data_IF_772160724895
#
_entry.id   IF_772160724895
#
_cell.length_a   1.000
_cell.length_b   1.000
_cell.length_c   1.000
_cell.angle_alpha   90.00
_cell.angle_beta   90.00
_cell.angle_gamma   90.00
#
_symmetry.space_group_name_H-M   'P 1'
#
loop_
_entity.id
_entity.type
_entity.pdbx_description
1 polymer ?
#
# COMPACT_ATOMS: atom_id res chain seq x y z
N UNK A 1 -36.41 32.79 7.92
CA UNK A 1 -36.35 32.54 6.70
C UNK A 1 -34.36 32.67 7.00
N UNK A 2 -33.71 33.45 7.74
CA UNK A 2 -32.01 32.99 7.80
C UNK A 2 -31.77 31.85 8.13
N UNK A 3 -32.83 31.27 9.13
CA UNK A 3 -32.55 29.61 9.90
C UNK A 3 -32.31 28.53 8.65
N UNK A 4 -33.14 28.82 7.87
CA UNK A 4 -33.36 27.54 6.91
C UNK A 4 -32.26 27.56 6.04
N UNK A 5 -31.72 28.14 5.50
CA UNK A 5 -30.65 29.04 4.44
C UNK A 5 -29.49 28.43 5.06
N UNK A 6 -29.34 28.41 6.46
CA UNK A 6 -27.91 28.20 7.47
C UNK A 6 -27.74 26.23 7.41
N UNK A 7 -28.94 25.23 7.88
CA UNK A 7 -29.27 23.95 7.69
C UNK A 7 -28.82 23.19 6.44
N UNK A 8 -29.58 24.47 5.23
CA UNK A 8 -29.19 23.51 4.16
C UNK A 8 -27.67 23.59 3.51
N UNK A 9 -27.39 25.09 4.11
CA UNK A 9 -25.82 24.72 3.65
C UNK A 9 -24.81 23.68 4.65
N UNK A 10 -25.65 23.20 5.72
CA UNK A 10 -24.32 22.32 6.54
C UNK A 10 -24.78 20.92 6.24
N UNK A 11 -25.74 20.64 5.56
CA UNK A 11 -26.11 19.34 4.53
C UNK A 11 -25.29 19.29 3.67
N UNK A 12 -24.72 20.28 2.80
CA UNK A 12 -24.19 19.95 1.58
C UNK A 12 -22.63 19.64 1.93
N UNK A 13 -22.27 19.93 3.28
CA UNK A 13 -21.06 19.84 3.41
C UNK A 13 -20.52 18.29 4.21
N UNK A 14 -21.65 17.47 3.97
CA UNK A 14 -21.25 16.17 4.38
C UNK A 14 -21.17 14.99 3.20
N UNK A 15 -21.62 15.67 2.05
CA UNK A 15 -21.77 14.90 1.07
C UNK A 15 -19.87 15.25 0.23
N UNK A 16 -19.21 15.93 0.36
CA UNK A 16 -18.24 16.06 0.06
C UNK A 16 -16.91 15.23 0.98
N UNK A 17 -17.30 14.21 1.19
CA UNK A 17 -16.39 12.75 1.90
C UNK A 17 -15.94 12.53 0.96
N UNK A 18 -14.28 12.48 0.50
CA UNK A 18 -13.32 11.74 -0.79
C UNK A 18 -13.95 10.58 -0.10
N UNK A 19 -14.11 9.62 -1.38
CA UNK A 19 -14.47 8.04 -0.99
C UNK A 19 -12.88 7.47 -0.20
N UNK A 20 -12.74 7.11 0.75
CA UNK A 20 -11.94 6.14 1.08
C UNK A 20 -11.52 5.30 0.59
N UNK A 21 -10.62 4.83 -0.43
CA UNK A 21 -10.15 3.98 -1.18
C UNK A 21 -9.68 2.56 -0.40
N UNK A 22 -10.46 1.85 -0.40
CA UNK A 22 -9.97 0.60 1.07
C UNK A 22 -8.89 0.27 0.05
N UNK A 23 -7.57 0.48 1.12
CA UNK A 23 -6.40 0.02 0.67
C UNK A 23 -6.51 -1.68 0.72
N UNK A 24 -5.85 -2.51 -0.48
CA UNK A 24 -5.79 -4.19 -0.34
C UNK A 24 -5.05 -4.50 1.16
N UNK A 25 -4.94 -5.56 1.80
CA UNK A 25 -3.79 -5.59 2.23
C UNK A 25 -3.57 -7.00 2.24
N UNK A 26 -2.83 -7.98 2.37
CA UNK A 26 -2.37 -8.96 3.18
C UNK A 26 -1.05 -9.23 4.12
N UNK A 27 -1.06 -10.49 5.01
CA UNK A 27 -0.08 -10.95 5.91
C UNK A 27 0.44 -12.17 5.14
N UNK A 28 1.84 -11.89 5.23
CA UNK A 28 2.31 -13.27 4.62
C UNK A 28 3.81 -13.66 5.36
N UNK A 29 4.26 -14.86 5.43
CA UNK A 29 5.72 -14.53 5.67
C UNK A 29 6.46 -15.04 4.15
N UNK A 30 7.77 -14.11 4.30
CA UNK A 30 7.96 -13.62 2.98
C UNK A 30 8.77 -14.84 2.19
N UNK A 31 8.61 -16.25 2.24
CA UNK A 31 9.71 -17.39 2.44
C UNK A 31 9.74 -17.23 0.84
N UNK A 32 8.45 -17.09 0.23
CA UNK A 32 8.24 -17.26 -1.12
C UNK A 32 8.33 -16.12 -2.37
N UNK A 33 8.92 -14.61 -1.90
CA UNK A 33 8.70 -13.57 -2.28
C UNK A 33 9.56 -13.50 -3.43
N UNK A 34 9.41 -12.76 -4.30
CA UNK A 34 10.59 -12.26 -5.41
C UNK A 34 10.70 -11.09 -5.33
N UNK A 35 12.24 -10.29 -4.53
CA UNK A 35 12.38 -8.97 -4.84
C UNK A 35 13.29 -8.45 -6.37
N UNK A 36 13.23 -7.91 -6.74
CA UNK A 36 13.83 -6.91 -8.00
C UNK A 36 14.11 -5.98 -7.86
N UNK A 37 15.61 -5.40 -7.97
CA UNK A 37 16.02 -3.71 -7.64
C UNK A 37 16.33 -3.31 -9.17
N UNK A 38 15.73 -2.37 -10.08
CA UNK A 38 15.93 -1.85 -11.32
C UNK A 38 16.62 -0.91 -10.72
N UNK A 39 17.74 -0.55 -11.81
CA UNK A 39 18.46 0.52 -12.11
C UNK A 39 17.48 1.99 -12.45
N UNK A 40 17.46 2.61 -11.80
CA UNK A 40 18.20 3.71 -10.52
C UNK A 40 18.12 2.73 -8.98
N UNK A 41 16.33 3.07 -9.13
CA UNK A 41 15.91 3.40 -7.79
C UNK A 41 14.66 2.54 -7.49
N UNK A 42 14.57 1.52 -8.46
CA UNK A 42 13.08 1.05 -8.37
C UNK A 42 12.77 -0.64 -8.11
N UNK A 43 12.14 -0.52 -7.01
CA UNK A 43 11.91 -1.77 -6.30
C UNK A 43 10.59 -2.62 -6.57
N UNK A 44 10.77 -3.97 -7.48
CA UNK A 44 9.48 -4.75 -7.23
C UNK A 44 9.36 -6.04 -6.89
N UNK A 45 8.16 -6.18 -6.04
CA UNK A 45 8.24 -7.00 -5.36
C UNK A 45 7.00 -8.47 -6.21
N UNK A 46 7.36 -9.78 -6.47
CA UNK A 46 6.52 -10.45 -6.72
C UNK A 46 5.94 -11.70 -5.43
N UNK A 47 4.74 -11.87 -5.60
CA UNK A 47 4.10 -12.38 -4.65
C UNK A 47 2.46 -12.60 -4.66
N UNK A 48 2.56 -13.91 -5.11
CA UNK A 48 0.95 -14.48 -5.89
C UNK A 48 -0.13 -15.02 -4.94
N UNK A 49 -0.06 -14.62 -3.62
CA UNK A 49 -1.07 -14.21 -2.61
C UNK A 49 -1.90 -13.07 -2.64
N UNK A 50 -1.22 -12.08 -3.76
CA UNK A 50 -1.99 -10.51 -3.92
C UNK A 50 -3.07 -10.73 -5.01
N UNK A 51 -3.97 -9.99 -5.15
CA UNK A 51 -4.80 -9.75 -6.43
C UNK A 51 -4.13 -8.99 -7.82
N UNK A 52 -2.78 -8.63 -7.50
CA UNK A 52 -2.54 -8.16 -8.70
C UNK A 52 -1.87 -9.10 -9.36
N UNK A 53 -1.88 -8.33 -10.70
CA UNK A 53 -1.57 -9.00 -12.51
C UNK A 53 0.22 -9.38 -12.40
N UNK A 54 0.13 -10.79 -11.81
CA UNK A 54 1.25 -11.35 -11.55
C UNK A 54 2.18 -11.60 -10.35
N UNK A 55 0.79 -11.48 -9.38
CA UNK A 55 1.20 -10.51 -8.13
C UNK A 55 1.95 -9.48 -7.89
N UNK A 56 2.42 -8.80 -8.71
CA UNK A 56 3.15 -7.31 -8.77
C UNK A 56 3.04 -6.27 -7.98
N UNK A 57 3.51 -6.28 -7.82
CA UNK A 57 3.50 -5.11 -6.13
C UNK A 57 4.48 -4.46 -6.43
N UNK A 58 4.89 -3.00 -6.13
CA UNK A 58 5.56 -2.00 -6.47
C UNK A 58 5.40 -0.45 -5.78
N UNK A 59 6.82 0.76 -5.05
CA UNK A 59 6.05 2.08 -4.84
C UNK A 59 5.84 2.74 -6.20
N UNK A 60 4.72 3.26 -5.47
CA UNK A 60 4.19 4.27 -6.09
C UNK A 60 5.27 5.84 -6.13
N UNK A 61 4.95 6.63 -7.08
CA UNK A 61 6.24 7.20 -7.53
C UNK A 61 6.47 8.46 -6.81
N UNK A 62 5.55 8.54 -5.33
CA UNK A 62 6.33 9.55 -4.41
C UNK A 62 7.43 8.80 -2.99
N UNK A 63 7.43 7.66 -3.23
CA UNK A 63 8.46 6.73 -2.23
C UNK A 63 9.39 6.94 -1.94
N UNK A 64 10.09 7.10 -1.40
CA UNK A 64 11.57 7.70 -1.11
C UNK A 64 12.75 6.30 -1.00
N UNK A 65 13.96 6.73 -1.57
CA UNK A 65 14.86 5.80 -1.84
C UNK A 65 14.84 5.11 -0.01
N UNK A 66 14.43 5.90 0.86
CA UNK A 66 14.80 5.48 2.14
C UNK A 66 13.78 4.30 2.69
N UNK A 67 12.73 4.55 1.98
CA UNK A 67 11.08 3.61 2.08
C UNK A 67 10.96 2.22 1.51
N UNK A 68 11.96 2.57 0.66
CA UNK A 68 12.31 0.96 -0.38
C UNK A 68 13.26 0.36 0.26
N UNK A 69 14.03 0.99 0.78
CA UNK A 69 15.13 0.51 1.49
C UNK A 69 14.57 -0.21 3.02
N UNK A 70 13.89 0.23 3.59
CA UNK A 70 13.39 -0.17 4.68
C UNK A 70 12.81 -1.34 4.38
N UNK A 71 11.93 -0.95 3.50
CA UNK A 71 10.61 -2.64 3.12
C UNK A 71 11.71 -3.53 2.62
N UNK A 72 12.55 -3.25 1.81
CA UNK A 72 13.61 -4.32 1.37
C UNK A 72 14.53 -5.16 2.83
N UNK A 73 14.76 -4.70 3.77
CA UNK A 73 15.34 -4.60 4.76
C UNK A 73 14.19 -5.74 6.02
N UNK A 74 12.93 -5.35 5.58
CA UNK A 74 12.17 -5.85 6.33
C UNK A 74 11.62 -6.88 5.83
N UNK A 75 11.57 -7.27 4.66
CA UNK A 75 11.23 -8.55 3.97
C UNK A 75 12.21 -9.49 3.77
N UNK A 76 13.56 -9.35 3.88
CA UNK A 76 15.00 -9.62 4.34
C UNK A 76 14.96 -10.36 5.53
N UNK A 77 14.22 -9.65 6.70
CA UNK A 77 14.60 -10.28 8.11
C UNK A 77 13.54 -10.89 7.95
N UNK A 78 12.01 -10.85 7.89
CA UNK A 78 11.16 -11.84 8.12
C UNK A 78 11.12 -12.59 7.42
N UNK A 79 11.66 -13.18 6.10
CA UNK A 79 12.70 -14.43 5.22
C UNK A 79 13.31 -15.05 6.10
N UNK A 80 14.38 -14.42 7.09
CA UNK A 80 15.30 -15.21 7.67
C UNK A 80 14.79 -15.65 9.47
N UNK A 81 14.09 -15.02 9.67
CA UNK A 81 13.10 -15.43 10.91
C UNK A 81 12.19 -15.94 10.47
N UNK A 82 11.45 -15.86 9.45
CA UNK A 82 10.35 -16.76 9.38
C UNK A 82 9.12 -15.98 9.73
N UNK A 83 9.34 -15.18 10.26
CA UNK A 83 8.03 -13.86 10.58
C UNK A 83 6.91 -13.50 9.33
N UNK A 84 5.82 -12.99 10.09
CA UNK A 84 4.88 -12.27 9.08
C UNK A 84 5.52 -10.99 8.46
N UNK A 85 5.21 -10.33 7.55
CA UNK A 85 4.96 -8.82 7.72
C UNK A 85 3.24 -8.42 6.64
N UNK A 86 2.97 -8.05 7.26
CA UNK A 86 1.46 -6.83 6.87
C UNK A 86 1.73 -5.92 5.67
N UNK A 87 1.14 -5.48 4.74
CA UNK A 87 1.52 -5.43 3.73
C UNK A 87 0.11 -4.14 3.12
N UNK A 88 -0.15 -3.31 3.61
CA UNK A 88 -1.37 -2.35 2.75
C UNK A 88 -0.84 -1.94 1.05
N UNK A 89 -1.64 -1.73 0.35
CA UNK A 89 -1.65 -1.65 -1.10
C UNK A 89 -3.03 -1.74 -2.28
N UNK A 90 -2.52 -0.09 -3.06
CA UNK A 90 -3.80 0.20 -3.43
C UNK A 90 -3.89 -0.41 -5.36
N UNK A 91 -4.85 -0.31 -6.10
CA UNK A 91 -4.94 -0.23 -7.61
C UNK A 91 -4.46 1.14 -8.02
N UNK A 92 -3.86 1.94 -8.31
CA UNK A 92 -3.38 2.90 -8.97
C UNK A 92 -3.54 3.13 -10.91
N UNK A 93 -4.16 3.35 -11.24
CA UNK A 93 -4.27 3.37 -13.09
C UNK A 93 -3.88 1.77 -13.50
N UNK A 94 -3.90 0.77 -12.76
CA UNK A 94 -4.09 -0.71 -13.06
C UNK A 94 -2.38 -1.27 -12.24
N UNK A 95 -1.59 -0.43 -11.69
CA UNK A 95 -0.54 -1.15 -10.74
C UNK A 95 -1.09 -1.26 -9.25
N UNK A 96 -0.38 -1.75 -8.72
CA UNK A 96 -0.14 -2.12 -7.62
C UNK A 96 0.91 -1.40 -6.75
N UNK A 97 0.20 -0.69 -6.48
CA UNK A 97 1.32 0.60 -5.20
C UNK A 97 1.46 0.04 -3.81
N UNK A 98 2.22 -0.09 -2.83
CA UNK A 98 2.62 -0.43 -1.70
C UNK A 98 2.11 1.00 -0.86
N UNK A 99 1.10 1.30 -0.10
CA UNK A 99 1.20 2.23 0.80
C UNK A 99 1.35 2.65 2.39
N UNK A 100 1.61 1.35 2.80
CA UNK A 100 2.34 0.77 3.63
C UNK A 100 2.52 0.04 4.32
N UNK A 101 3.79 -0.39 5.47
CA UNK A 101 4.29 -1.90 5.27
C UNK A 101 4.65 -2.03 6.90
N UNK A 102 4.30 -3.07 7.68
CA UNK A 102 5.01 -3.30 9.23
C UNK A 102 5.49 -5.30 9.65
N UNK A 103 6.13 -5.03 10.53
CA UNK A 103 6.13 -5.98 10.72
C UNK A 103 5.16 -6.79 12.06
N UNK A 104 4.50 -7.95 11.56
CA UNK A 104 3.81 -8.46 12.44
C UNK A 104 4.64 -9.17 13.54
N UNK A 105 3.96 -9.31 14.46
CA UNK A 105 4.82 -10.00 16.18
C UNK A 105 3.98 -10.99 16.55
#
# INVERSE_FOLDING_TARGET
>A
MKKIATIALLASALLAASPALADNYFEAVPTGWKMQNYVPNNLITYYTGTACYAGQISFGPNATNEDKNRFYSLVLTAQTTGKKIGVFYETVSGSCQISSFFPVL
#
